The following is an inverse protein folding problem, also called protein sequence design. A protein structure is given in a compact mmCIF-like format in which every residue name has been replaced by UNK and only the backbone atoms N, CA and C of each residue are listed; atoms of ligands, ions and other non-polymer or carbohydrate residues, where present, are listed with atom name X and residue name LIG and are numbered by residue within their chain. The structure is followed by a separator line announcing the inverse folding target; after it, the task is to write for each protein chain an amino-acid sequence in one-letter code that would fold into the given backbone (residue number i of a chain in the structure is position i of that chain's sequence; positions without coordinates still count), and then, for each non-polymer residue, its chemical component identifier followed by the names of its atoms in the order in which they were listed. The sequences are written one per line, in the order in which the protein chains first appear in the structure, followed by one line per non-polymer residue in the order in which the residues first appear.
data_IF_873116338539
#
_entry.id   IF_873116338539
#
_cell.length_a   1.000
_cell.length_b   1.000
_cell.length_c   1.000
_cell.angle_alpha   90.00
_cell.angle_beta   90.00
_cell.angle_gamma   90.00
#
_symmetry.space_group_name_H-M   'P 1'
#
loop_
_entity.id
_entity.type
_entity.pdbx_description
1 polymer ?
#
# COMPACT_ATOMS: atom_id res chain seq x y z
N UNK A 1 3.84 24.50 24.43
CA UNK A 1 4.82 23.37 23.97
C UNK A 1 5.77 23.72 22.96
N UNK A 2 6.52 24.58 22.74
CA UNK A 2 7.13 24.95 21.72
C UNK A 2 8.67 24.01 22.05
N UNK A 3 8.76 23.51 20.98
CA UNK A 3 10.27 23.04 20.50
C UNK A 3 11.10 23.24 19.69
N UNK A 4 11.16 24.49 19.21
CA UNK A 4 12.12 25.06 18.08
C UNK A 4 13.25 24.64 19.07
N UNK A 5 14.47 23.99 18.56
CA UNK A 5 16.06 23.93 19.32
C UNK A 5 16.35 24.19 18.14
N UNK A 6 17.14 25.18 17.83
CA UNK A 6 18.30 26.10 17.29
C UNK A 6 19.51 24.62 16.54
N UNK A 7 19.89 25.26 15.96
CA UNK A 7 21.38 24.82 14.91
C UNK A 7 22.31 25.39 16.12
N UNK A 8 23.15 24.96 17.23
CA UNK A 8 24.44 25.43 17.81
C UNK A 8 25.28 24.96 16.51
N UNK A 9 26.17 25.87 16.51
CA UNK A 9 27.41 26.04 16.12
C UNK A 9 28.43 26.04 17.43
N UNK A 10 29.01 24.83 17.92
CA UNK A 10 29.93 24.60 18.50
C UNK A 10 31.01 24.38 17.93
N UNK A 11 32.17 25.54 17.63
CA UNK A 11 33.52 25.31 17.17
C UNK A 11 34.06 24.83 18.80
N UNK A 12 35.07 24.03 19.31
CA UNK A 12 35.77 23.99 19.49
C UNK A 12 37.07 22.80 18.98
N UNK A 13 38.47 23.67 18.29
CA UNK A 13 39.49 23.30 18.44
C UNK A 13 39.94 23.58 19.83
N UNK A 14 40.71 21.94 20.44
CA UNK A 14 41.57 21.92 21.29
C UNK A 14 42.22 20.71 21.01
N UNK A 15 43.62 20.92 20.78
CA UNK A 15 44.83 20.11 20.51
C UNK A 15 45.61 18.87 21.67
N UNK A 16 45.73 17.97 21.20
CA UNK A 16 46.93 17.34 21.27
C UNK A 16 46.42 16.14 22.62
N UNK A 17 47.30 14.53 22.06
CA UNK A 17 48.43 14.44 22.34
C UNK A 17 48.40 13.16 21.49
N UNK A 18 49.80 12.75 21.46
CA UNK A 18 50.40 11.39 21.45
C UNK A 18 50.50 10.19 20.00
N UNK A 19 51.89 11.05 19.32
CA UNK A 19 52.59 9.99 19.24
C UNK A 19 53.11 8.70 19.18
N UNK A 20 53.10 7.64 18.41
CA UNK A 20 53.75 6.55 19.02
C UNK A 20 54.58 6.57 17.47
N UNK A 21 56.23 6.89 17.62
CA UNK A 21 57.24 7.06 16.70
C UNK A 21 57.19 5.83 15.71
N UNK A 22 57.68 6.10 14.48
CA UNK A 22 58.26 5.45 13.49
C UNK A 22 59.63 6.27 13.47
N UNK A 23 60.74 5.37 14.07
CA UNK A 23 61.72 5.96 13.39
C UNK A 23 62.52 6.41 12.48
N UNK A 24 62.94 7.70 12.59
CA UNK A 24 63.40 8.89 11.33
C UNK A 24 64.83 8.26 10.52
N UNK A 25 64.47 7.05 9.62
CA UNK A 25 65.55 6.62 8.80
C UNK A 25 65.98 8.05 8.04
N UNK A 26 67.34 8.87 8.62
CA UNK A 26 67.58 9.45 7.53
C UNK A 26 68.55 9.06 6.20
N UNK A 27 68.31 9.23 5.38
CA UNK A 27 69.62 9.59 4.12
C UNK A 27 69.49 9.04 2.76
N UNK A 28 69.46 9.94 2.10
CA UNK A 28 69.77 10.27 0.32
C UNK A 28 68.66 9.60 -0.37
N UNK A 29 68.36 11.13 -1.34
CA UNK A 29 67.96 10.83 -2.35
C UNK A 29 68.52 9.88 -3.75
N UNK A 30 67.45 9.62 -4.31
CA UNK A 30 67.22 8.58 -5.55
C UNK A 30 67.49 7.76 -5.52
N UNK A 31 66.45 6.41 -4.83
CA UNK A 31 66.01 5.16 -4.87
C UNK A 31 64.97 4.66 -4.17
N UNK A 32 64.00 5.47 -3.55
CA UNK A 32 62.61 5.26 -3.01
C UNK A 32 61.49 5.80 -3.40
N UNK A 33 61.36 6.25 -5.09
CA UNK A 33 60.14 5.92 -5.86
C UNK A 33 60.04 4.37 -6.70
N UNK A 34 60.71 3.77 -6.33
CA UNK A 34 60.29 2.40 -7.42
C UNK A 34 60.19 1.34 -6.33
N UNK A 35 60.56 1.39 -5.11
CA UNK A 35 59.96 0.22 -3.92
C UNK A 35 58.94 1.06 -3.01
N UNK A 36 58.67 2.25 -3.31
CA UNK A 36 57.02 2.13 -2.51
C UNK A 36 55.64 1.74 -3.75
N UNK A 37 55.98 1.42 -4.97
CA UNK A 37 55.23 1.89 -6.00
C UNK A 37 55.44 -0.07 -6.03
N UNK A 38 56.29 -0.78 -5.90
CA UNK A 38 56.32 -2.38 -6.20
C UNK A 38 55.53 -3.04 -5.13
N UNK A 39 55.47 -2.70 -3.95
CA UNK A 39 54.88 -3.06 -2.65
C UNK A 39 53.51 -3.06 -2.50
N UNK A 40 52.85 -2.25 -3.16
CA UNK A 40 51.67 -1.87 -2.99
C UNK A 40 50.40 -2.48 -4.30
N UNK A 41 51.10 -3.87 -4.74
CA UNK A 41 50.43 -4.55 -5.93
C UNK A 41 51.10 -6.03 -5.65
N UNK A 42 50.19 -7.09 -4.35
CA UNK A 42 50.35 -7.86 -4.04
C UNK A 42 48.97 -8.28 -3.09
N UNK A 43 47.98 -8.07 -3.84
CA UNK A 43 46.86 -8.73 -3.99
C UNK A 43 46.54 -9.56 -4.79
N UNK A 44 46.38 -11.13 -4.34
CA UNK A 44 46.26 -12.08 -5.08
C UNK A 44 44.49 -11.71 -6.29
N UNK A 45 44.95 -12.55 -7.31
CA UNK A 45 44.05 -12.51 -8.31
C UNK A 45 42.82 -12.72 -7.75
N UNK A 46 41.86 -11.63 -6.85
CA UNK A 46 40.62 -11.58 -6.72
C UNK A 46 39.82 -11.48 -8.22
N UNK A 47 39.64 -12.49 -8.65
CA UNK A 47 38.49 -12.80 -9.85
C UNK A 47 37.76 -12.01 -10.87
N UNK A 48 38.36 -11.05 -11.60
CA UNK A 48 38.00 -9.51 -12.19
C UNK A 48 36.68 -9.54 -12.70
N UNK A 49 36.23 -10.96 -12.88
CA UNK A 49 34.83 -11.29 -13.47
C UNK A 49 34.01 -11.74 -12.45
N UNK A 50 34.10 -12.11 -10.88
CA UNK A 50 33.20 -12.03 -9.74
C UNK A 50 32.90 -10.45 -9.85
N UNK A 51 33.92 -9.18 -9.25
CA UNK A 51 33.44 -8.20 -8.62
C UNK A 51 32.58 -7.49 -9.99
N UNK A 52 33.34 -7.59 -11.47
CA UNK A 52 32.68 -6.89 -12.52
C UNK A 52 31.33 -7.55 -12.74
N UNK A 53 30.75 -9.14 -11.89
CA UNK A 53 29.79 -9.13 -12.37
C UNK A 53 28.81 -8.63 -11.13
N UNK A 54 29.17 -8.71 -9.95
CA UNK A 54 28.63 -8.04 -8.89
C UNK A 54 28.52 -6.33 -9.00
N UNK A 55 29.05 -6.06 -9.64
CA UNK A 55 28.96 -4.22 -10.43
C UNK A 55 27.76 -4.15 -11.06
N UNK A 56 27.78 -5.20 -12.12
CA UNK A 56 26.68 -5.60 -13.30
C UNK A 56 25.17 -5.89 -12.35
N UNK A 57 25.35 -6.42 -11.30
CA UNK A 57 24.07 -6.50 -10.47
C UNK A 57 23.47 -5.12 -9.88
N UNK A 58 24.26 -4.99 -9.29
CA UNK A 58 24.26 -3.12 -8.45
C UNK A 58 23.56 -2.47 -9.43
N UNK A 59 24.07 -2.09 -10.82
CA UNK A 59 23.57 -1.22 -11.44
C UNK A 59 22.50 -1.42 -12.31
N UNK A 60 22.22 -3.07 -12.08
CA UNK A 60 20.65 -3.46 -12.71
C UNK A 60 19.91 -3.23 -11.68
N UNK A 61 19.52 -3.41 -10.48
CA UNK A 61 19.24 -3.22 -9.39
C UNK A 61 19.02 -1.21 -9.38
N UNK A 62 19.58 -0.50 -9.27
CA UNK A 62 19.39 0.57 -9.41
C UNK A 62 19.07 1.29 -10.65
N UNK A 63 18.86 0.72 -11.39
CA UNK A 63 18.65 0.89 -13.66
C UNK A 63 16.77 0.20 -12.70
N UNK A 64 16.25 -0.83 -11.99
CA UNK A 64 14.90 -1.03 -11.81
C UNK A 64 14.37 -0.14 -10.32
N UNK A 65 15.26 0.10 -9.73
CA UNK A 65 14.90 0.83 -8.68
C UNK A 65 14.29 2.62 -9.27
N UNK A 66 15.21 3.25 -10.10
CA UNK A 66 14.72 4.63 -10.54
C UNK A 66 13.38 4.50 -11.99
N UNK A 67 13.66 3.24 -12.27
CA UNK A 67 12.31 2.68 -13.35
C UNK A 67 11.27 3.12 -12.25
N UNK A 68 11.15 2.20 -11.04
CA UNK A 68 9.78 2.17 -10.37
C UNK A 68 9.32 3.67 -10.08
N UNK A 69 10.59 4.09 -9.28
CA UNK A 69 10.15 5.79 -8.87
C UNK A 69 9.62 6.49 -9.96
N UNK A 70 10.55 6.78 -11.27
CA UNK A 70 9.64 7.46 -12.28
C UNK A 70 8.32 7.13 -12.60
N UNK A 71 8.03 5.73 -12.67
CA UNK A 71 6.49 5.53 -12.45
C UNK A 71 5.67 6.09 -11.63
N UNK A 72 6.32 5.96 -10.38
CA UNK A 72 5.26 6.58 -8.96
C UNK A 72 4.96 7.80 -9.37
N UNK A 73 6.06 8.48 -9.44
CA UNK A 73 6.09 10.14 -9.67
C UNK A 73 5.53 10.33 -11.09
N UNK A 74 5.00 9.55 -12.00
CA UNK A 74 3.84 10.14 -13.17
C UNK A 74 3.22 9.62 -12.96
N UNK A 75 2.49 8.73 -11.91
CA UNK A 75 1.38 8.47 -11.43
C UNK A 75 0.48 9.38 -10.11
N UNK A 76 1.66 9.88 -9.95
CA UNK A 76 1.36 10.94 -8.39
C UNK A 76 0.97 11.89 -9.31
N UNK A 77 2.05 12.95 -10.41
CA UNK A 77 1.27 14.04 -11.16
C UNK A 77 -0.08 13.97 -11.55
N UNK A 78 -0.40 12.14 -12.37
CA UNK A 78 -1.53 12.40 -12.91
C UNK A 78 -2.61 12.37 -12.21
N UNK A 79 -2.14 11.66 -11.00
CA UNK A 79 -3.59 12.15 -9.62
C UNK A 79 -3.53 13.45 -9.11
N UNK A 80 -2.64 14.10 -9.39
CA UNK A 80 -2.68 15.71 -8.38
C UNK A 80 -3.17 16.04 -9.90
N UNK A 81 -2.88 16.15 -10.98
CA UNK A 81 -3.60 16.87 -11.77
C UNK A 81 -5.28 16.95 -12.22
N UNK A 82 -5.42 15.70 -11.54
CA UNK A 82 -7.14 15.20 -11.93
C UNK A 82 -7.49 16.10 -10.43
N UNK A 83 -6.84 16.11 -9.07
CA UNK A 83 -7.35 16.59 -8.00
C UNK A 83 -7.59 18.23 -8.05
N UNK A 84 -6.26 18.70 -9.50
CA UNK A 84 -6.77 20.06 -9.59
C UNK A 84 -7.48 20.66 -10.10
N UNK A 85 -7.88 19.64 -11.30
CA UNK A 85 -9.14 19.62 -12.13
C UNK A 85 -10.29 20.23 -11.60
N UNK A 86 -10.32 18.73 -10.56
CA UNK A 86 -11.65 19.01 -9.87
C UNK A 86 -11.84 19.97 -8.85
N UNK A 87 -10.67 20.37 -8.15
CA UNK A 87 -10.72 22.02 -7.64
C UNK A 87 -11.35 23.20 -8.03
N UNK A 88 -10.68 23.36 -9.11
CA UNK A 88 -11.33 24.37 -10.26
C UNK A 88 -12.38 24.10 -10.83
N UNK A 89 -12.53 23.09 -11.64
CA UNK A 89 -14.31 22.72 -11.80
C UNK A 89 -14.98 23.38 -10.60
N UNK A 90 -14.91 22.49 -9.80
CA UNK A 90 -15.77 23.18 -8.51
C UNK A 90 -15.97 24.64 -7.95
N UNK A 91 -14.30 25.46 -8.18
CA UNK A 91 -14.24 27.00 -8.36
C UNK A 91 -15.50 27.50 -10.13
N UNK A 92 -15.13 26.82 -10.43
CA UNK A 92 -16.00 27.19 -12.10
C UNK A 92 -17.81 27.09 -11.93
N UNK A 93 -17.98 26.10 -10.58
CA UNK A 93 -19.20 25.83 -10.82
C UNK A 93 -19.94 26.79 -10.10
N UNK A 94 -19.88 28.09 -9.25
CA UNK A 94 -20.00 29.17 -8.68
C UNK A 94 -20.18 30.68 -9.46
N UNK A 95 -19.89 29.97 -11.00
CA UNK A 95 -19.47 31.53 -11.43
C UNK A 95 -19.71 31.31 -12.77
N UNK A 96 -20.49 30.57 -13.50
CA UNK A 96 -21.98 30.44 -14.79
C UNK A 96 -22.96 30.07 -14.31
N UNK A 97 -23.53 31.34 -14.14
CA UNK A 97 -24.90 31.67 -14.42
C UNK A 97 -25.31 31.96 -15.02
N UNK A 98 -24.96 31.93 -16.66
CA UNK A 98 -25.39 32.47 -17.57
C UNK A 98 -25.60 31.96 -19.21
N UNK A 99 -26.41 32.09 -20.25
CA UNK A 99 -26.46 31.39 -21.29
C UNK A 99 -26.46 29.72 -21.31
N UNK A 100 -28.19 29.49 -21.04
CA UNK A 100 -28.79 28.22 -21.65
C UNK A 100 -27.69 26.48 -22.54
N UNK A 101 -28.20 25.48 -21.03
CA UNK A 101 -29.00 24.65 -22.02
C UNK A 101 -29.62 23.95 -21.18
N UNK A 102 -30.93 24.18 -21.67
CA UNK A 102 -32.35 23.53 -20.29
C UNK A 102 -32.56 22.20 -21.24
N UNK A 103 -31.40 21.81 -19.73
CA UNK A 103 -31.52 20.40 -19.44
C UNK A 103 -32.06 20.54 -17.93
N UNK A 104 -33.37 20.35 -17.46
CA UNK A 104 -34.01 20.33 -16.55
C UNK A 104 -32.93 20.32 -14.93
N UNK A 105 -32.30 21.20 -14.35
CA UNK A 105 -31.37 21.05 -13.44
C UNK A 105 -31.45 20.67 -11.73
N UNK A 106 -32.81 20.26 -12.05
CA UNK A 106 -33.54 19.13 -10.71
C UNK A 106 -33.09 18.16 -10.96
N UNK A 107 -32.19 17.32 -10.15
CA UNK A 107 -32.03 16.02 -10.18
C UNK A 107 -33.49 15.11 -10.28
N UNK A 108 -34.07 14.36 -11.29
CA UNK A 108 -35.21 14.13 -11.39
C UNK A 108 -34.87 12.79 -10.08
N UNK A 109 -35.81 12.96 -9.42
CA UNK A 109 -36.07 12.07 -8.12
C UNK A 109 -35.97 13.02 -6.67
N UNK A 110 -36.76 12.61 -5.71
CA UNK A 110 -36.70 13.22 -4.34
C UNK A 110 -35.02 13.00 -4.32
N UNK A 111 -34.93 13.50 -2.93
CA UNK A 111 -33.52 13.80 -2.55
C UNK A 111 -33.66 11.86 -1.98
N UNK A 112 -33.13 11.08 -1.71
CA UNK A 112 -33.19 9.97 -1.28
C UNK A 112 -33.05 10.24 0.17
N UNK A 113 -34.00 9.66 1.50
CA UNK A 113 -34.11 10.04 2.63
C UNK A 113 -32.16 9.13 3.08
N UNK A 114 -32.21 10.16 4.08
CA UNK A 114 -30.24 10.08 4.97
C UNK A 114 -30.71 8.38 5.07
N UNK A 115 -30.16 7.10 5.07
CA UNK A 115 -30.18 6.27 5.48
C UNK A 115 -29.76 6.21 7.25
N UNK A 116 -30.67 5.77 8.20
CA UNK A 116 -30.51 5.86 9.09
C UNK A 116 -29.95 4.78 9.71
N UNK A 117 -28.99 4.53 10.96
CA UNK A 117 -28.01 3.31 10.92
C UNK A 117 -28.50 2.28 11.40
N UNK A 118 -29.63 2.58 11.93
CA UNK A 118 -30.88 1.59 12.16
C UNK A 118 -31.11 0.71 10.63
N UNK A 119 -31.56 1.41 9.88
CA UNK A 119 -31.91 0.91 8.28
C UNK A 119 -30.73 -0.16 8.07
N UNK A 120 -29.47 -0.03 8.50
CA UNK A 120 -28.04 -0.58 7.81
C UNK A 120 -28.11 -1.74 8.21
N UNK A 121 -28.36 -1.64 9.96
CA UNK A 121 -28.12 -3.31 10.73
C UNK A 121 -29.24 -4.57 10.05
N UNK A 122 -30.44 -3.95 10.06
CA UNK A 122 -31.50 -5.29 9.31
C UNK A 122 -30.40 -5.86 8.01
N UNK A 123 -29.87 -5.15 7.01
CA UNK A 123 -28.84 -5.42 6.03
C UNK A 123 -28.10 -6.21 6.20
N UNK A 124 -27.49 -6.51 7.03
CA UNK A 124 -26.30 -7.02 7.33
C UNK A 124 -26.66 -8.64 7.72
N UNK A 125 -27.42 -8.51 8.31
CA UNK A 125 -28.54 -9.68 9.21
C UNK A 125 -28.65 -11.07 7.70
N UNK A 126 -28.91 -10.13 6.33
CA UNK A 126 -29.83 -10.76 5.19
C UNK A 126 -28.40 -11.70 4.42
N UNK A 127 -27.35 -11.16 4.47
CA UNK A 127 -26.46 -12.27 3.88
C UNK A 127 -25.90 -13.75 4.19
N UNK A 128 -25.41 -14.48 3.38
CA UNK A 128 -25.06 -15.00 3.72
C UNK A 128 -23.62 -15.33 4.22
N UNK A 129 -23.43 -15.82 6.09
CA UNK A 129 -22.46 -15.42 6.76
C UNK A 129 -21.14 -16.28 5.77
N UNK A 130 -20.93 -16.67 5.03
CA UNK A 130 -19.80 -17.70 4.57
C UNK A 130 -19.42 -17.03 3.19
N UNK A 131 -20.55 -16.52 2.07
CA UNK A 131 -19.68 -15.79 0.95
C UNK A 131 -20.54 -14.68 0.93
N UNK A 132 -21.00 -14.29 1.45
CA UNK A 132 -21.69 -12.90 2.16
C UNK A 132 -22.62 -12.27 0.70
N UNK A 133 -22.98 -13.45 -0.01
CA UNK A 133 -24.01 -13.51 -1.04
C UNK A 133 -25.42 -13.45 -0.80
N UNK A 134 -26.34 -12.83 -0.98
CA UNK A 134 -27.85 -12.87 -0.50
C UNK A 134 -28.33 -14.42 0.34
N UNK A 135 -28.73 -14.58 1.69
CA UNK A 135 -29.40 -15.64 2.13
C UNK A 135 -30.22 -15.93 1.64
N UNK A 136 -31.17 -17.14 1.58
CA UNK A 136 -32.39 -17.76 1.30
C UNK A 136 -32.24 -18.60 2.04
N UNK A 137 -31.93 -19.06 2.82
CA UNK A 137 -32.43 -20.08 3.58
C UNK A 137 -31.62 -19.61 5.25
N UNK A 138 -32.49 -19.96 6.16
CA UNK A 138 -31.83 -20.18 8.16
C UNK A 138 -31.93 -21.71 8.26
N UNK A 139 -30.97 -21.69 8.93
CA UNK A 139 -30.62 -23.22 9.69
C UNK A 139 -31.04 -23.15 11.00
N UNK A 140 -32.23 -23.70 11.29
CA UNK A 140 -32.87 -23.73 12.62
C UNK A 140 -32.02 -24.18 14.13
N UNK A 141 -31.15 -25.31 13.66
CA UNK A 141 -30.30 -25.73 14.54
C UNK A 141 -28.44 -25.19 14.63
N UNK A 142 -28.56 -24.63 13.38
CA UNK A 142 -27.31 -23.25 13.62
C UNK A 142 -27.50 -21.72 13.77
N UNK A 143 -28.58 -21.82 15.37
CA UNK A 143 -29.07 -20.41 15.77
C UNK A 143 -29.77 -19.38 15.33
N UNK A 144 -30.32 -19.61 13.83
CA UNK A 144 -30.72 -18.89 12.97
C UNK A 144 -29.93 -18.60 11.87
N UNK A 145 -28.46 -18.74 11.84
CA UNK A 145 -27.93 -18.35 10.76
C UNK A 145 -28.71 -18.35 9.46
N UNK A 146 -28.22 -17.34 8.96
CA UNK A 146 -28.49 -17.34 7.26
C UNK A 146 -27.81 -17.91 6.49
N UNK A 147 -27.81 -18.81 5.21
CA UNK A 147 -26.97 -19.21 4.18
C UNK A 147 -27.52 -19.13 3.01
N UNK A 148 -26.87 -19.10 1.49
CA UNK A 148 -27.24 -19.51 0.29
C UNK A 148 -27.44 -20.50 0.09
N UNK A 149 -28.18 -21.11 -0.92
CA UNK A 149 -28.30 -22.47 -1.23
C UNK A 149 -27.20 -23.30 -1.31
N UNK A 150 -26.01 -22.86 -2.08
CA UNK A 150 -24.75 -23.32 -2.35
C UNK A 150 -23.90 -24.27 -0.88
N UNK A 151 -23.56 -22.38 -0.24
CA UNK A 151 -22.84 -23.18 1.06
C UNK A 151 -23.44 -23.51 2.09
N UNK A 152 -25.14 -23.41 2.13
CA UNK A 152 -25.92 -24.22 2.70
C UNK A 152 -25.82 -26.21 2.42
N UNK A 153 -25.80 -26.14 1.14
CA UNK A 153 -25.73 -27.52 0.82
C UNK A 153 -24.52 -28.19 0.77
N UNK A 154 -23.62 -27.52 1.00
CA UNK A 154 -21.74 -27.61 1.19
C UNK A 154 -21.74 -27.76 2.58
N UNK A 155 -21.85 -27.50 3.58
CA UNK A 155 -21.91 -27.26 4.81
C UNK A 155 -22.74 -27.95 5.40
N UNK A 156 -24.05 -28.86 5.14
CA UNK A 156 -25.27 -29.24 5.92
C UNK A 156 -25.65 -30.14 5.39
N UNK A 157 -25.50 -30.75 3.80
CA UNK A 157 -25.96 -31.99 3.27
C UNK A 157 -25.16 -32.48 2.36
N UNK A 158 -23.73 -32.22 1.86
CA UNK A 158 -23.39 -32.62 1.00
C UNK A 158 -22.22 -33.24 1.34
N UNK A 159 -21.69 -33.98 0.82
CA UNK A 159 -20.17 -35.01 1.26
C UNK A 159 -19.33 -34.47 1.79
N UNK A 160 -18.62 -33.28 2.22
CA UNK A 160 -18.21 -32.49 2.72
C UNK A 160 -18.70 -32.01 4.06
N UNK A 161 -20.29 -32.41 4.22
CA UNK A 161 -20.77 -31.68 5.51
C UNK A 161 -20.31 -32.63 7.04
N UNK A 162 -19.99 -32.13 7.53
CA UNK A 162 -20.38 -33.39 9.21
C UNK A 162 -21.23 -33.38 9.37
N UNK A 163 -20.81 -34.76 10.24
CA UNK A 163 -22.36 -35.72 10.67
C UNK A 163 -23.37 -35.28 11.45
N UNK A 164 -23.28 -34.42 12.12
CA UNK A 164 -24.40 -33.58 12.78
C UNK A 164 -24.97 -32.46 11.66
N UNK A 165 -24.29 -31.72 10.86
CA UNK A 165 -25.04 -30.76 9.94
C UNK A 165 -25.70 -31.43 9.14
N UNK A 166 -25.27 -32.83 8.76
CA UNK A 166 -26.32 -33.25 7.98
C UNK A 166 -27.82 -33.41 8.53
N UNK A 167 -27.78 -33.26 9.65
CA UNK A 167 -29.40 -33.02 10.01
C UNK A 167 -30.15 -32.20 10.39
N UNK A 168 -29.27 -31.15 9.97
CA UNK A 168 -30.11 -29.95 10.95
C UNK A 168 -31.18 -29.28 9.25
N UNK A 169 -31.80 -28.61 10.06
CA UNK A 169 -33.19 -28.09 8.99
C UNK A 169 -33.29 -27.20 9.23
N UNK A 170 -33.26 -26.52 7.49
CA UNK A 170 -32.92 -25.30 6.97
C UNK A 170 -35.05 -24.96 6.38
N UNK A 171 -34.84 -23.67 6.96
CA UNK A 171 -36.28 -22.85 6.45
C UNK A 171 -35.95 -22.33 5.15
N UNK A 172 -36.93 -21.74 4.52
CA UNK A 172 -36.82 -20.57 3.36
C UNK A 172 -36.65 -19.61 3.77
N UNK A 173 -35.76 -18.45 3.90
CA UNK A 173 -35.54 -17.04 4.09
C UNK A 173 -36.52 -16.04 2.40
N UNK A 174 -37.07 -15.17 3.38
CA UNK A 174 -37.37 -14.10 2.63
C UNK A 174 -37.29 -12.71 2.98
N UNK A 175 -36.61 -12.26 2.18
CA UNK A 175 -35.93 -10.34 2.66
C UNK A 175 -37.17 -9.74 3.13
N UNK A 176 -36.93 -8.80 4.08
CA UNK A 176 -38.33 -8.39 4.57
C UNK A 176 -38.77 -6.82 3.51
N UNK A 177 -38.13 -6.92 2.68
CA UNK A 177 -38.03 -6.02 1.45
C UNK A 177 -38.39 -6.54 -0.32
N UNK A 178 -38.88 -8.08 0.15
CA UNK A 178 -39.18 -8.27 -1.31
C UNK A 178 -40.64 -8.89 -1.54
N UNK A 179 -41.44 -8.31 -0.53
CA UNK A 179 -42.90 -8.61 -0.68
C UNK A 179 -43.59 -7.76 -1.72
N UNK A 180 -42.80 -8.28 -2.84
CA UNK A 180 -43.41 -7.72 -3.93
C UNK A 180 -45.06 -8.33 -4.29
N UNK A 181 -46.23 -7.42 -3.68
CA UNK A 181 -47.92 -7.69 -3.72
C UNK A 181 -47.89 -8.39 -5.52
#
# INVERSE_FOLDING_TARGET
MLLETNWLDDDDEDDNDDILGIPSISLSTAKKAHIAQDLLMDQPDLDHDESNALLKQVQEETAVETKYDSFHKQREEDLFKRYEAFKNTKANFDTRSSEQNIISSAPRGAIPKPIHPEDLHDELEDWCGICNDDATLICDDCEGEKYCNTCFYEGHRGEMADYESTKHIARKYVRKGNNIV
#
